data_IF_109230685487
#
_entry.id   IF_109230685487
#
_cell.length_a   1.000
_cell.length_b   1.000
_cell.length_c   1.000
_cell.angle_alpha   90.00
_cell.angle_beta   90.00
_cell.angle_gamma   90.00
#
_symmetry.space_group_name_H-M   'P 1'
#
loop_
_entity.id
_entity.type
_entity.pdbx_description
1 polymer ?
#
# COMPACT_ATOMS: atom_id res chain seq x y z
N UNK A 1 -50.23 8.80 14.53
CA UNK A 1 -48.51 9.00 14.95
C UNK A 1 -47.89 9.73 13.70
N UNK A 2 -47.24 10.71 13.86
CA UNK A 2 -46.52 11.35 12.68
C UNK A 2 -45.24 10.90 12.67
N UNK A 3 -44.63 10.03 11.45
CA UNK A 3 -43.31 10.21 11.22
C UNK A 3 -42.28 11.48 11.36
N UNK A 4 -40.99 11.88 12.21
CA UNK A 4 -40.41 12.70 12.28
C UNK A 4 -40.15 13.11 10.74
N UNK A 5 -40.24 13.80 9.95
CA UNK A 5 -39.90 14.43 8.82
C UNK A 5 -38.37 14.91 9.40
N UNK A 6 -37.43 13.97 8.61
CA UNK A 6 -35.82 15.15 8.53
C UNK A 6 -35.46 15.55 7.46
N UNK A 7 -35.63 17.22 8.03
CA UNK A 7 -35.87 18.08 6.94
C UNK A 7 -33.71 18.25 6.56
N UNK A 8 -34.41 18.74 5.17
CA UNK A 8 -32.41 18.58 4.75
C UNK A 8 -31.78 20.03 5.32
N UNK A 9 -32.20 20.63 6.16
CA UNK A 9 -31.29 21.21 7.09
C UNK A 9 -29.96 20.77 7.77
N UNK A 10 -30.07 19.44 8.03
CA UNK A 10 -28.94 19.33 9.36
C UNK A 10 -28.04 18.51 8.44
N UNK A 11 -27.75 18.11 7.29
CA UNK A 11 -26.33 17.92 6.51
C UNK A 11 -25.64 18.51 7.14
N UNK A 12 -24.73 18.61 7.87
CA UNK A 12 -23.32 18.86 7.66
C UNK A 12 -22.27 17.89 6.99
N UNK A 13 -21.94 19.09 5.98
CA UNK A 13 -20.53 18.40 5.04
C UNK A 13 -19.58 17.82 5.99
N UNK A 14 -18.84 16.87 6.00
CA UNK A 14 -17.90 15.99 6.56
C UNK A 14 -16.81 16.93 5.97
N UNK A 15 -15.95 17.52 7.13
CA UNK A 15 -14.51 18.45 7.09
C UNK A 15 -13.72 17.68 7.95
N UNK A 16 -12.50 16.87 6.61
CA UNK A 16 -11.66 15.94 7.08
C UNK A 16 -10.23 16.62 6.86
N UNK A 17 -10.36 18.26 6.68
CA UNK A 17 -8.86 18.59 6.43
C UNK A 17 -7.58 19.23 7.50
N UNK A 18 -8.61 19.10 8.72
CA UNK A 18 -7.97 19.29 9.70
C UNK A 18 -6.73 17.81 10.54
N UNK A 19 -7.49 16.93 9.29
CA UNK A 19 -7.11 15.34 9.68
C UNK A 19 -5.87 15.07 9.08
N UNK A 20 -4.22 14.95 9.53
CA UNK A 20 -3.36 14.12 9.19
C UNK A 20 -2.85 13.06 9.99
N UNK A 21 -2.83 12.27 8.29
CA UNK A 21 -2.47 10.83 9.07
C UNK A 21 -1.73 10.63 9.62
N UNK A 22 -1.37 9.20 11.05
CA UNK A 22 0.00 8.63 11.48
C UNK A 22 0.04 7.71 10.75
N UNK A 23 1.17 7.59 10.63
CA UNK A 23 1.57 6.27 9.53
C UNK A 23 2.69 5.42 10.71
N UNK A 24 1.69 4.23 10.47
CA UNK A 24 2.51 3.24 10.48
C UNK A 24 3.69 2.38 9.95
N UNK A 25 4.61 1.78 10.39
CA UNK A 25 5.83 1.49 9.54
C UNK A 25 5.65 0.51 9.04
N UNK A 26 4.96 -0.68 9.94
CA UNK A 26 4.30 -2.14 9.56
C UNK A 26 3.73 -1.94 8.18
N UNK A 27 2.45 -1.42 8.14
CA UNK A 27 1.83 -0.96 7.12
C UNK A 27 2.04 -0.19 5.73
N UNK A 28 3.17 0.93 6.08
CA UNK A 28 3.78 1.20 4.85
C UNK A 28 4.64 0.19 4.30
N UNK A 29 5.17 -0.41 5.05
CA UNK A 29 6.55 -1.79 4.15
C UNK A 29 5.34 -3.10 3.94
N UNK A 30 4.20 -2.92 4.18
CA UNK A 30 3.28 -4.10 3.89
C UNK A 30 2.70 -3.76 2.23
N UNK A 31 2.27 -2.04 2.10
CA UNK A 31 2.36 -1.22 0.62
C UNK A 31 3.19 -1.47 -0.36
N UNK A 32 4.36 -1.83 0.14
CA UNK A 32 5.68 -1.62 -0.59
C UNK A 32 6.21 -3.12 -1.11
N UNK A 33 5.02 -4.52 -0.42
CA UNK A 33 5.89 -5.31 -1.08
C UNK A 33 5.33 -5.68 -2.81
N UNK A 34 5.84 -6.77 -2.99
CA UNK A 34 4.95 -7.33 -4.49
C UNK A 34 4.34 -8.40 -3.95
N UNK A 35 3.42 -8.69 -4.75
CA UNK A 35 2.35 -9.91 -5.02
C UNK A 35 2.84 -10.83 -6.02
N UNK A 36 3.61 -9.74 -7.15
CA UNK A 36 4.02 -10.56 -8.24
C UNK A 36 5.14 -11.69 -7.59
N UNK A 37 5.99 -11.74 -6.98
CA UNK A 37 7.23 -13.04 -6.83
C UNK A 37 6.35 -14.17 -5.55
N UNK A 38 5.20 -14.31 -5.69
CA UNK A 38 4.79 -15.11 -5.11
C UNK A 38 5.40 -15.43 -3.57
N UNK A 39 5.33 -14.51 -2.79
CA UNK A 39 6.06 -14.25 -1.44
C UNK A 39 5.68 -16.25 -1.17
N UNK A 40 6.35 -16.80 -1.31
CA UNK A 40 6.84 -17.94 -1.27
C UNK A 40 7.06 -18.33 0.64
N UNK A 41 6.05 -18.85 1.20
CA UNK A 41 5.75 -18.62 2.98
C UNK A 41 7.72 -19.41 3.44
N UNK A 42 8.27 -19.94 2.72
CA UNK A 42 8.97 -20.83 3.39
C UNK A 42 10.45 -20.23 2.62
N UNK A 43 10.89 -19.17 2.00
CA UNK A 43 11.90 -18.42 2.06
C UNK A 43 12.51 -17.89 2.86
N UNK A 44 12.99 -18.72 3.88
CA UNK A 44 14.29 -17.95 5.22
C UNK A 44 13.78 -17.02 5.68
N UNK A 45 14.76 -16.10 5.27
CA UNK A 45 15.04 -14.71 5.85
C UNK A 45 14.56 -13.56 4.73
N UNK A 46 14.36 -13.84 3.87
CA UNK A 46 13.83 -12.81 2.80
C UNK A 46 12.38 -12.20 2.77
N UNK A 47 12.65 -10.70 2.61
CA UNK A 47 11.30 -9.79 2.95
C UNK A 47 10.91 -9.61 1.71
N UNK A 48 11.41 -9.34 0.89
CA UNK A 48 11.37 -9.08 -0.57
C UNK A 48 12.46 -8.79 -1.57
N UNK A 49 12.26 -8.89 -2.96
CA UNK A 49 12.75 -8.25 -3.93
C UNK A 49 12.60 -7.34 -5.16
N UNK A 50 13.60 -6.51 -5.14
CA UNK A 50 13.33 -5.34 -5.91
C UNK A 50 14.37 -5.76 -7.45
N UNK A 51 13.37 -4.90 -8.38
CA UNK A 51 14.17 -4.83 -9.56
C UNK A 51 15.11 -4.27 -9.24
N UNK A 52 16.13 -4.14 -10.59
CA UNK A 52 17.68 -2.88 -10.57
C UNK A 52 17.55 -1.51 -10.44
N UNK A 53 16.01 -1.67 -11.43
CA UNK A 53 15.84 -0.06 -11.08
C UNK A 53 15.10 0.65 -10.27
N UNK A 54 14.59 -0.35 -9.08
CA UNK A 54 13.71 0.48 -7.67
C UNK A 54 14.79 0.31 -6.81
N UNK A 55 16.14 0.74 -7.08
CA UNK A 55 16.98 1.60 -6.32
C UNK A 55 16.63 1.95 -4.68
N UNK A 56 15.69 3.18 -5.47
CA UNK A 56 15.23 4.41 -4.32
C UNK A 56 14.64 3.78 -3.68
N UNK A 57 12.97 2.84 -3.90
CA UNK A 57 12.73 2.05 -2.96
C UNK A 57 12.62 1.00 -2.15
N UNK A 58 14.41 0.69 -2.77
CA UNK A 58 14.97 -0.39 -1.60
C UNK A 58 15.52 0.47 -0.59
N UNK A 59 16.21 2.11 -0.54
CA UNK A 59 16.02 3.15 0.77
C UNK A 59 14.97 3.08 1.68
N UNK A 60 13.96 3.63 1.04
CA UNK A 60 12.71 4.03 1.56
C UNK A 60 12.25 2.58 2.02
N UNK A 61 12.03 1.38 1.60
CA UNK A 61 12.08 0.13 2.34
C UNK A 61 12.43 -0.08 3.76
N UNK A 62 13.82 -0.01 3.18
CA UNK A 62 14.94 -0.18 4.62
C UNK A 62 14.44 0.41 5.79
N UNK A 63 14.08 1.81 5.54
CA UNK A 63 14.63 3.14 6.18
C UNK A 63 12.31 2.83 7.18
N UNK A 64 11.79 2.20 6.50
CA UNK A 64 10.25 1.78 7.12
C UNK A 64 10.71 0.59 7.92
N UNK A 65 11.18 -0.50 7.26
CA UNK A 65 11.53 -1.50 7.69
C UNK A 65 12.06 -1.62 9.56
N UNK A 66 13.82 -0.59 9.49
CA UNK A 66 14.12 -0.20 10.79
C UNK A 66 12.52 0.61 11.36
N UNK A 67 11.87 1.51 10.92
CA UNK A 67 11.28 2.18 12.03
C UNK A 67 10.14 1.38 12.44
N UNK A 68 9.80 0.30 11.64
CA UNK A 68 8.67 -1.27 12.30
C UNK A 68 9.46 -1.79 13.05
N UNK A 69 10.61 -0.78 13.98
CA UNK A 69 11.61 -2.29 14.76
C UNK A 69 12.12 -3.08 14.45
N UNK A 70 12.59 -3.62 12.73
CA UNK A 70 13.23 -4.80 12.47
C UNK A 70 15.04 -4.19 11.61
N UNK A 71 15.66 -5.14 11.69
CA UNK A 71 17.06 -4.88 11.37
C UNK A 71 16.85 -5.79 10.03
N UNK A 72 17.45 -5.35 9.02
CA UNK A 72 17.60 -5.64 8.03
C UNK A 72 18.80 -5.49 6.86
N UNK A 73 19.21 -6.46 6.11
CA UNK A 73 20.36 -6.43 5.05
C UNK A 73 20.09 -6.11 3.94
N UNK A 74 20.18 -5.58 2.66
CA UNK A 74 20.03 -5.50 1.79
C UNK A 74 21.06 -5.73 0.71
N UNK A 75 21.49 -7.07 -0.19
CA UNK A 75 22.03 -7.17 -1.19
C UNK A 75 21.58 -7.33 -2.77
N UNK A 76 22.61 -6.89 -3.55
CA UNK A 76 22.35 -6.94 -4.98
C UNK A 76 22.82 -8.47 -5.69
N UNK A 77 21.95 -8.88 -6.53
CA UNK A 77 22.49 -10.41 -6.65
C UNK A 77 23.05 -10.13 -7.81
N UNK A 78 23.89 -11.17 -8.63
CA UNK A 78 24.12 -11.39 -9.54
C UNK A 78 23.07 -11.39 -10.44
N UNK A 79 21.93 -11.68 -10.60
CA UNK A 79 20.92 -11.48 -11.55
C UNK A 79 20.16 -9.95 -11.70
N UNK A 80 20.93 -9.36 -11.09
CA UNK A 80 20.77 -8.07 -10.66
C UNK A 80 19.70 -7.51 -10.02
N UNK A 81 19.00 -8.47 -9.39
CA UNK A 81 17.96 -7.98 -8.36
C UNK A 81 18.64 -7.81 -6.97
N UNK A 82 17.88 -6.82 -6.36
CA UNK A 82 18.24 -6.36 -4.79
C UNK A 82 17.34 -7.11 -4.09
N UNK A 83 18.32 -8.15 -3.17
CA UNK A 83 17.18 -8.58 -2.07
C UNK A 83 17.05 -8.00 -0.75
N UNK A 84 16.19 -8.18 0.07
CA UNK A 84 16.10 -7.70 1.34
C UNK A 84 15.97 -8.64 2.34
N UNK A 85 17.02 -8.57 3.14
CA UNK A 85 16.72 -10.20 4.15
C UNK A 85 16.54 -9.55 5.76
N UNK A 86 15.47 -10.02 6.37
CA UNK A 86 15.31 -9.93 7.94
C UNK A 86 13.88 -10.87 8.30
N UNK A 87 15.01 -11.95 9.45
CA UNK A 87 14.01 -12.85 9.76
C UNK A 87 12.83 -12.07 10.82
N UNK A 88 13.25 -11.08 11.22
CA UNK A 88 12.28 -10.46 12.17
C UNK A 88 10.83 -10.15 11.77
N UNK A 89 11.27 -9.54 10.12
CA UNK A 89 10.34 -8.43 9.62
C UNK A 89 9.55 -9.57 8.64
N UNK A 90 10.13 -10.73 8.28
CA UNK A 90 9.61 -11.70 7.67
C UNK A 90 8.30 -12.26 8.34
N UNK A 91 8.45 -12.52 9.66
CA UNK A 91 7.98 -13.47 10.63
C UNK A 91 6.99 -12.29 10.83
N UNK A 92 6.58 -11.03 11.21
CA UNK A 92 6.06 -9.79 11.51
C UNK A 92 4.79 -10.24 10.25
N UNK A 93 5.59 -9.77 9.00
CA UNK A 93 4.74 -9.75 7.77
C UNK A 93 4.29 -10.76 7.29
N UNK A 94 4.58 -12.07 7.40
CA UNK A 94 3.72 -13.29 7.24
C UNK A 94 2.59 -13.36 8.46
N UNK A 95 2.58 -12.40 9.27
CA UNK A 95 1.49 -12.77 10.48
C UNK A 95 0.14 -11.91 9.74
N UNK A 96 0.63 -11.12 8.98
CA UNK A 96 -0.66 -10.19 8.08
C UNK A 96 -1.19 -11.29 6.93
N UNK A 97 -0.77 -12.43 6.67
CA UNK A 97 -0.81 -13.42 5.56
C UNK A 97 -1.62 -14.79 6.21
N UNK A 98 -2.77 -15.10 5.57
CA UNK A 98 -2.95 -16.38 5.63
C UNK A 98 -2.85 -16.97 3.99
N UNK A 99 -2.26 -18.60 4.48
CA UNK A 99 -1.81 -19.43 3.16
C UNK A 99 -3.43 -20.08 2.83
N UNK A 100 -3.49 -19.63 1.10
CA UNK A 100 -4.85 -19.93 0.48
C UNK A 100 -4.38 -21.29 -0.25
N UNK A 101 -4.55 -22.60 -0.03
CA UNK A 101 -4.50 -23.55 -1.03
C UNK A 101 -4.90 -23.42 -2.47
N UNK A 102 -3.67 -23.51 -3.42
CA UNK A 102 -4.48 -23.33 -4.35
C UNK A 102 -3.73 -24.51 -5.56
N UNK A 103 -4.73 -24.82 -6.64
CA UNK A 103 -3.83 -26.75 -6.83
C UNK A 103 -2.98 -26.23 -7.87
N UNK A 104 -2.04 -25.53 -7.85
CA UNK A 104 -0.44 -24.97 -8.41
C UNK A 104 0.47 -24.51 -7.87
N UNK A 105 0.27 -23.23 -6.89
CA UNK A 105 0.74 -22.47 -6.34
C UNK A 105 0.34 -22.17 -4.64
N UNK A 106 0.36 -22.18 -3.63
CA UNK A 106 -0.24 -21.35 -2.50
C UNK A 106 -0.35 -20.24 -2.64
N UNK A 107 -1.68 -18.83 -2.76
CA UNK A 107 -1.60 -17.85 -2.69
C UNK A 107 -1.46 -17.02 -1.63
N UNK A 108 -0.88 -16.54 -1.28
CA UNK A 108 -1.30 -15.43 0.13
C UNK A 108 -2.44 -14.80 0.01
N UNK A 109 -3.35 -14.79 0.91
CA UNK A 109 -3.91 -13.60 1.04
C UNK A 109 -3.87 -12.96 2.47
N UNK A 110 -4.13 -11.69 2.70
CA UNK A 110 -4.30 -10.78 3.75
C UNK A 110 -5.65 -11.53 4.71
N UNK A 111 -5.01 -11.69 5.73
CA UNK A 111 -5.91 -12.03 6.76
C UNK A 111 -7.11 -11.08 6.71
N UNK A 112 -8.24 -11.29 7.19
CA UNK A 112 -9.72 -10.46 7.39
C UNK A 112 -9.57 -9.94 8.74
N UNK A 113 -9.28 -8.65 8.87
CA UNK A 113 -9.41 -7.94 10.29
C UNK A 113 -7.90 -7.02 10.37
N UNK A 114 -7.54 -7.54 9.23
CA UNK A 114 -5.72 -6.37 8.74
C UNK A 114 -6.31 -5.11 8.88
N UNK A 115 -7.21 -4.71 8.53
CA UNK A 115 -7.81 -3.08 7.70
C UNK A 115 -8.63 -3.66 8.80
N UNK A 116 -9.51 -2.59 9.86
CA UNK A 116 -10.58 -2.44 9.96
C UNK A 116 -11.85 -1.96 9.06
N UNK A 117 -13.11 -2.64 9.47
CA UNK A 117 -13.57 -2.25 8.85
C UNK A 117 -14.07 -0.31 8.72
N UNK A 118 -14.34 -0.05 7.90
CA UNK A 118 -14.85 1.78 8.08
C UNK A 118 -16.22 2.01 8.04
N UNK A 119 -16.31 2.54 9.50
CA UNK A 119 -17.75 2.62 10.02
C UNK A 119 -18.46 4.19 9.71
N UNK A 120 -17.15 5.20 9.39
CA UNK A 120 -17.76 6.49 9.41
C UNK A 120 -16.69 7.23 9.08
N UNK A 121 -16.98 7.75 7.74
CA UNK A 121 -15.92 8.90 7.16
C UNK A 121 -15.52 10.03 7.71
N UNK A 122 -15.74 10.65 9.15
CA UNK A 122 -15.22 11.60 9.58
C UNK A 122 -13.92 10.99 10.45
N UNK A 123 -12.89 11.37 10.17
CA UNK A 123 -11.79 10.78 10.76
C UNK A 123 -11.05 11.94 12.57
N UNK A 124 -11.31 10.95 13.37
CA UNK A 124 -10.97 11.43 14.28
C UNK A 124 -9.31 11.43 14.41
N UNK A 125 -8.44 13.06 15.00
CA UNK A 125 -7.55 13.12 14.72
C UNK A 125 -6.54 12.10 15.71
N UNK A 126 -7.08 11.77 16.43
CA UNK A 126 -6.21 10.21 17.66
C UNK A 126 -6.41 9.19 16.99
N UNK A 127 -7.02 9.03 15.66
CA UNK A 127 -7.41 7.39 15.26
C UNK A 127 -6.28 7.53 14.18
N UNK A 128 -5.96 6.23 14.09
CA UNK A 128 -4.59 5.39 12.85
C UNK A 128 -4.98 4.89 12.03
N UNK A 129 -5.84 5.13 10.86
CA UNK A 129 -6.33 4.19 9.64
C UNK A 129 -5.25 3.53 9.14
N UNK A 130 -4.93 2.56 9.21
CA UNK A 130 -4.15 1.92 8.60
C UNK A 130 -3.87 1.79 6.82
N UNK A 131 -5.22 1.93 6.74
CA UNK A 131 -5.24 2.28 5.33
C UNK A 131 -4.28 3.50 4.09
N UNK A 132 -4.39 4.41 4.97
CA UNK A 132 -3.51 5.76 4.72
C UNK A 132 -2.15 4.91 4.47
N UNK A 133 -1.58 4.53 5.59
CA UNK A 133 0.13 4.13 5.45
C UNK A 133 0.30 3.06 4.91
N UNK A 134 -0.85 2.04 4.58
CA UNK A 134 -0.91 1.26 2.99
C UNK A 134 -0.81 1.49 1.65
N UNK A 135 -1.82 2.68 1.77
CA UNK A 135 -1.76 3.00 0.19
C UNK A 135 -0.43 4.26 0.36
N UNK A 136 0.05 4.43 0.95
CA UNK A 136 1.56 5.53 1.38
C UNK A 136 2.75 4.82 0.70
N UNK A 137 2.83 3.87 1.02
CA UNK A 137 3.95 2.63 1.02
C UNK A 137 3.28 2.24 -0.70
N UNK A 138 2.35 1.64 -0.69
CA UNK A 138 2.40 1.29 -2.44
C UNK A 138 2.56 2.79 -2.96
N UNK A 139 2.50 4.09 -2.74
CA UNK A 139 2.68 5.03 -3.58
C UNK A 139 4.34 5.39 -3.82
N UNK A 140 4.74 4.96 -2.50
CA UNK A 140 6.30 4.86 -2.96
C UNK A 140 6.87 3.99 -3.36
N UNK A 141 6.56 3.38 -3.72
CA UNK A 141 7.14 1.66 -4.80
C UNK A 141 6.24 1.89 -6.17
N UNK A 142 5.08 2.25 -6.32
CA UNK A 142 4.52 2.27 -7.38
C UNK A 142 3.98 3.41 -7.81
N UNK A 143 3.71 4.45 -6.81
CA UNK A 143 2.71 5.88 -7.56
C UNK A 143 3.25 6.33 -8.85
N UNK A 144 1.96 6.83 -9.50
CA UNK A 144 2.12 7.84 -10.25
C UNK A 144 1.71 9.22 -10.20
N UNK A 145 2.54 10.47 -10.61
CA UNK A 145 2.41 11.67 -10.00
C UNK A 145 1.50 12.42 -10.86
N UNK A 146 1.45 12.57 -12.16
CA UNK A 146 0.16 13.02 -12.89
C UNK A 146 -0.35 12.01 -14.09
N UNK A 147 -1.36 11.97 -13.63
CA UNK A 147 -2.55 11.95 -12.69
C UNK A 147 -1.95 10.92 -11.29
N UNK A 148 -2.41 11.05 -10.30
CA UNK A 148 -2.58 10.13 -9.24
C UNK A 148 -2.49 9.19 -9.64
N UNK A 149 -1.77 8.38 -9.72
CA UNK A 149 -2.24 7.19 -9.69
C UNK A 149 -0.94 5.71 -8.96
N UNK A 150 -1.77 4.57 -9.39
CA UNK A 150 -0.22 3.43 -9.23
C UNK A 150 0.05 2.60 -10.61
N UNK A 151 0.88 2.19 -10.85
CA UNK A 151 1.43 1.30 -11.62
C UNK A 151 1.33 -0.06 -11.19
N UNK A 152 0.99 -1.22 -11.63
CA UNK A 152 1.19 -2.68 -10.77
C UNK A 152 1.44 -3.63 -11.68
N UNK A 153 2.16 -4.40 -11.68
CA UNK A 153 2.46 -5.57 -12.70
C UNK A 153 1.98 -6.72 -12.02
N UNK A 154 0.60 -7.98 -12.17
CA UNK A 154 0.25 -8.79 -11.71
C UNK A 154 -0.21 -9.22 -10.83
N UNK A 155 -0.26 -8.10 -9.86
CA UNK A 155 -1.13 -7.48 -8.69
C UNK A 155 -2.74 -7.58 -8.38
N UNK A 156 -3.53 -8.64 -8.89
CA UNK A 156 -5.03 -8.54 -9.08
C UNK A 156 -5.30 -7.89 -8.04
N UNK A 157 -5.38 -8.98 -7.04
CA UNK A 157 -5.91 -9.49 -5.56
C UNK A 157 -5.47 -7.59 -5.01
N UNK A 158 -4.37 -6.80 -4.95
CA UNK A 158 -3.96 -5.44 -4.28
C UNK A 158 -4.60 -4.50 -4.97
N UNK A 159 -4.95 -4.85 -6.18
CA UNK A 159 -5.71 -3.54 -7.24
C UNK A 159 -7.25 -3.37 -7.17
N UNK A 160 -7.70 -4.65 -6.60
CA UNK A 160 -9.05 -4.76 -5.74
C UNK A 160 -9.04 -4.11 -4.34
N UNK A 161 -8.15 -4.43 -3.48
CA UNK A 161 -7.61 -3.91 -2.21
C UNK A 161 -7.85 -2.54 -2.56
N UNK A 162 -6.44 -2.18 -3.15
CA UNK A 162 -6.75 -0.11 -2.91
C UNK A 162 -7.97 0.40 -3.61
N UNK A 163 -8.88 -0.20 -4.46
CA UNK A 163 -10.04 0.37 -5.13
C UNK A 163 -11.14 0.48 -3.99
N UNK A 164 -11.33 -0.48 -3.29
CA UNK A 164 -11.63 -0.57 -2.03
C UNK A 164 -11.59 0.25 -0.92
N UNK A 165 -10.16 0.79 -0.59
CA UNK A 165 -9.36 1.80 0.52
C UNK A 165 -9.66 3.11 -0.41
N UNK A 166 -9.20 3.36 -1.94
CA UNK A 166 -10.47 4.69 -2.44
C UNK A 166 -11.75 4.46 -2.09
N UNK A 167 -12.43 4.01 -2.57
CA UNK A 167 -13.50 4.11 -2.30
C UNK A 167 -14.05 4.24 -0.42
N UNK A 168 -13.90 3.76 0.42
CA UNK A 168 -13.54 3.92 1.80
C UNK A 168 -12.90 5.00 2.04
N UNK A 169 -11.90 6.16 1.41
CA UNK A 169 -11.45 7.10 1.70
C UNK A 169 -11.97 8.24 0.95
N UNK A 170 -13.23 7.95 0.12
CA UNK A 170 -14.16 9.04 -0.62
C UNK A 170 -13.28 9.78 -1.78
N UNK A 171 -12.28 8.77 -2.28
CA UNK A 171 -11.53 9.03 -3.31
C UNK A 171 -12.25 9.07 -4.86
N UNK A 172 -12.33 10.03 -5.60
CA UNK A 172 -13.23 10.33 -7.09
C UNK A 172 -12.63 9.15 -7.54
N UNK A 173 -12.84 9.25 -8.93
CA UNK A 173 -13.08 9.51 -10.54
C UNK A 173 -11.87 8.24 -11.13
N UNK A 174 -11.82 7.02 -9.98
CA UNK A 174 -11.07 5.97 -9.74
C UNK A 174 -11.80 5.22 -11.01
N UNK A 175 -10.31 4.94 -11.86
CA UNK A 175 -10.49 4.17 -13.13
C UNK A 175 -9.22 3.23 -13.55
N UNK A 176 -9.59 2.21 -13.71
CA UNK A 176 -8.57 1.12 -14.07
C UNK A 176 -8.24 0.37 -15.24
N UNK A 177 -7.78 0.55 -15.70
CA UNK A 177 -6.84 0.40 -17.21
C UNK A 177 -5.95 -1.09 -16.72
N UNK A 178 -6.22 -1.83 -18.05
CA UNK A 178 -4.88 -3.11 -17.62
C UNK A 178 -4.82 -3.84 -19.46
N UNK A 179 -3.71 -4.17 -19.48
CA UNK A 179 -3.01 -4.89 -20.54
C UNK A 179 -3.97 -6.20 -20.88
N UNK A 180 -4.69 -6.49 -21.92
CA UNK A 180 -5.54 -7.49 -21.99
C UNK A 180 -4.03 -8.67 -22.64
N UNK A 181 -3.94 -9.90 -22.48
CA UNK A 181 -3.04 -10.93 -22.85
C UNK A 181 -2.07 -10.59 -22.94
N UNK A 182 -1.24 -9.76 -22.45
CA UNK A 182 -0.05 -9.88 -22.15
C UNK A 182 1.16 -9.81 -21.02
N UNK A 183 1.60 -11.26 -20.50
CA UNK A 183 2.26 -11.03 -19.91
C UNK A 183 3.71 -9.97 -19.53
N UNK A 184 4.37 -9.58 -18.52
CA UNK A 184 2.92 -9.35 -17.65
C UNK A 184 2.12 -8.86 -17.87
N UNK A 185 1.08 -9.06 -17.18
CA UNK A 185 -0.36 -7.88 -16.73
C UNK A 185 0.25 -6.47 -16.24
N UNK A 186 -0.39 -5.35 -16.83
CA UNK A 186 -0.19 -4.58 -16.21
C UNK A 186 -1.18 -3.60 -15.68
N UNK A 187 -1.81 -2.80 -14.27
CA UNK A 187 -2.57 -2.63 -13.94
C UNK A 187 -2.23 -1.43 -13.77
N UNK A 188 -2.96 -0.06 -14.28
CA UNK A 188 -3.16 0.76 -13.94
C UNK A 188 -4.34 1.84 -13.18
N UNK A 189 -4.32 2.10 -11.92
CA UNK A 189 -5.19 2.64 -11.34
C UNK A 189 -4.82 4.49 -11.45
N UNK A 190 -5.64 5.19 -11.91
CA UNK A 190 -6.01 6.42 -11.80
C UNK A 190 -6.95 6.97 -10.73
N UNK A 191 -6.90 8.17 -9.85
CA UNK A 191 -8.04 8.56 -9.00
C UNK A 191 -7.89 10.32 -8.55
N UNK A 192 -8.89 10.62 -8.74
CA UNK A 192 -8.63 12.09 -7.74
C UNK A 192 -8.49 11.73 -6.44
N UNK A 193 -7.78 11.99 -5.59
CA UNK A 193 -7.62 12.26 -4.05
C UNK A 193 -8.94 13.44 -3.62
N UNK A 194 -9.00 12.81 -2.14
CA UNK A 194 -9.86 13.66 -1.64
C UNK A 194 -8.39 14.69 -0.82
N UNK A 195 -8.49 15.87 -0.02
CA UNK A 195 -7.83 16.53 0.55
C UNK A 195 -6.87 15.88 1.56
N UNK A 196 -7.15 14.74 1.72
CA UNK A 196 -6.11 14.12 3.33
C UNK A 196 -5.07 13.27 2.40
N UNK A 197 -5.60 12.36 1.76
CA UNK A 197 -5.01 11.53 0.64
C UNK A 197 -4.26 11.83 -0.15
N UNK A 198 -4.52 13.44 -0.94
CA UNK A 198 -3.59 14.18 -1.74
C UNK A 198 -2.46 14.60 -1.29
N UNK A 199 -2.90 15.40 -0.03
CA UNK A 199 -1.50 15.84 1.11
C UNK A 199 -0.51 14.34 1.45
N UNK A 200 -1.11 13.51 1.76
CA UNK A 200 -0.33 12.39 2.03
C UNK A 200 0.52 11.90 0.81
N UNK A 201 -0.16 12.04 -0.38
CA UNK A 201 0.53 11.23 -1.32
C UNK A 201 1.80 12.52 -1.80
N UNK A 202 1.19 13.68 -2.26
CA UNK A 202 1.97 14.60 -2.10
C UNK A 202 3.37 14.40 -1.41
N UNK A 203 3.12 14.62 0.14
CA UNK A 203 4.59 14.00 0.49
C UNK A 203 5.45 12.69 0.82
N UNK A 204 4.11 11.58 -0.13
CA UNK A 204 5.03 10.15 -0.39
C UNK A 204 5.72 10.49 -1.82
N UNK A 205 5.22 11.88 -2.88
CA UNK A 205 6.49 11.75 -3.69
C UNK A 205 7.44 12.73 -3.29
N UNK A 206 7.34 13.68 -2.68
CA UNK A 206 8.08 14.36 -2.23
C UNK A 206 9.56 13.68 -1.54
N UNK A 207 9.03 12.43 -0.48
CA UNK A 207 10.11 11.60 0.01
C UNK A 207 11.18 10.72 -0.95
N UNK A 208 9.89 10.43 -2.36
CA UNK A 208 10.80 9.60 -3.51
C UNK A 208 11.49 10.31 -3.96
N UNK A 209 11.00 11.43 -4.61
CA UNK A 209 12.37 12.56 -4.99
C UNK A 209 13.85 12.79 -4.55
N UNK A 210 13.17 12.96 -3.05
CA UNK A 210 14.85 13.15 -2.41
C UNK A 210 15.35 12.30 -1.81
N UNK A 211 14.81 10.83 -2.28
CA UNK A 211 15.25 9.47 -2.18
C UNK A 211 16.82 9.47 -2.51
N UNK A 212 18.14 8.87 -1.97
CA UNK A 212 19.50 8.78 -2.91
C UNK A 212 18.79 7.29 -3.41
N UNK A 213 19.84 7.00 -4.21
CA UNK A 213 20.07 5.72 -4.82
C UNK A 213 20.42 5.06 -3.84
N UNK A 214 19.79 3.38 -4.03
CA UNK A 214 20.47 2.37 -2.92
C UNK A 214 22.26 1.78 -3.87
N UNK A 215 23.61 2.03 -3.18
CA UNK A 215 24.57 1.79 -3.65
C UNK A 215 25.05 0.57 -3.73
N UNK A 216 24.54 -0.40 -3.24
CA UNK A 216 24.75 -1.99 -3.45
C UNK A 216 26.51 -2.59 -2.98
#
# INVERSE_FOLDING_TARGET
MSEPRVTAKDIKPIDNRGYVPTLRADFVVLGMLSDYLGRIPYEGSLVERFYPAERKAVVLFLRYLTASGAAATADALTSGHIEVHSPQAKRRLDAFYEIEPQMFCPALRLREGVFPTMTRRQYDASEVDPRFSYLYGVYLRYGLSEPFGYRLANSVQRVELIKSFLADLDAEWVSHKYTLRTAPTCNELTFEPDFVLGTLLNKALSERIGCQEFDG
#
